data_IF_719542992546
#
_entry.id   IF_719542992546
#
_cell.length_a   1.000
_cell.length_b   1.000
_cell.length_c   1.000
_cell.angle_alpha   90.00
_cell.angle_beta   90.00
_cell.angle_gamma   90.00
#
_symmetry.space_group_name_H-M   'P 1'
#
loop_
_entity.id
_entity.type
_entity.pdbx_description
1 polymer ?
#
# COMPACT_ATOMS: atom_id res chain seq x y z
N UNK A 1 -5.27 -9.76 9.46
CA UNK A 1 -4.18 -10.73 9.27
C UNK A 1 -3.47 -10.41 8.01
N UNK A 2 -3.88 -10.27 6.76
CA UNK A 2 -3.79 -9.97 5.49
C UNK A 2 -2.86 -8.90 5.51
N UNK A 3 -4.68 -7.79 5.94
CA UNK A 3 -4.31 -6.51 5.55
C UNK A 3 -3.16 -5.71 6.80
N UNK A 4 -2.95 -6.01 7.76
CA UNK A 4 -1.40 -5.30 8.80
C UNK A 4 -0.42 -5.88 8.22
N UNK A 5 -0.24 -6.63 7.29
CA UNK A 5 1.13 -7.67 6.60
C UNK A 5 1.15 -6.13 6.40
N UNK A 6 0.09 -5.76 5.29
CA UNK A 6 0.43 -5.03 3.69
C UNK A 6 0.54 -3.86 4.76
N UNK A 7 -0.24 -3.37 6.02
CA UNK A 7 0.22 -1.62 6.40
C UNK A 7 1.38 -1.94 6.66
N UNK A 8 2.31 -3.34 7.28
CA UNK A 8 4.12 -2.73 7.74
C UNK A 8 4.64 -3.02 6.30
N UNK A 9 4.65 -3.74 5.29
CA UNK A 9 5.17 -3.26 3.75
C UNK A 9 5.47 -2.10 3.46
N UNK A 10 3.99 -1.69 3.25
CA UNK A 10 3.50 -0.24 2.74
C UNK A 10 4.62 0.96 3.58
N UNK A 11 3.79 0.68 5.01
CA UNK A 11 5.32 1.73 6.17
C UNK A 11 6.70 1.62 6.01
N UNK A 12 7.15 0.09 5.68
CA UNK A 12 8.55 0.27 5.40
C UNK A 12 8.89 1.00 4.38
N UNK A 13 8.13 0.97 3.08
CA UNK A 13 7.92 1.58 2.00
C UNK A 13 8.29 3.28 2.26
N UNK A 14 7.18 3.47 2.64
CA UNK A 14 7.64 4.77 3.03
C UNK A 14 8.87 5.61 3.75
N UNK A 15 9.07 4.65 4.77
CA UNK A 15 10.91 4.88 5.29
C UNK A 15 12.05 4.72 4.29
N UNK A 16 11.55 3.58 3.86
CA UNK A 16 12.90 4.05 2.08
C UNK A 16 12.70 4.91 1.30
N UNK A 17 11.81 5.25 0.93
CA UNK A 17 11.78 6.32 -0.12
C UNK A 17 11.66 7.53 0.74
N UNK A 18 12.14 7.90 2.24
CA UNK A 18 12.07 8.88 2.67
C UNK A 18 11.38 10.23 3.28
N UNK A 19 9.80 9.32 3.23
CA UNK A 19 8.58 10.07 3.68
C UNK A 19 8.87 11.01 4.87
N UNK A 20 8.67 12.36 4.60
CA UNK A 20 8.54 13.34 5.86
C UNK A 20 7.24 12.70 6.68
N UNK A 21 7.33 12.94 7.94
CA UNK A 21 6.22 12.40 8.96
C UNK A 21 4.96 12.97 8.59
N UNK A 22 5.01 13.76 8.26
CA UNK A 22 3.41 15.24 7.64
C UNK A 22 2.98 14.21 6.51
N UNK A 23 3.48 13.90 5.55
CA UNK A 23 3.72 12.57 4.60
C UNK A 23 3.05 10.96 5.17
N UNK A 24 3.88 10.49 6.08
CA UNK A 24 3.51 9.66 6.75
C UNK A 24 2.23 9.42 7.35
N UNK A 25 1.59 10.28 7.91
CA UNK A 25 0.44 10.59 8.41
C UNK A 25 -0.58 10.90 7.86
N UNK A 26 -0.42 11.68 6.33
CA UNK A 26 -1.65 11.83 5.64
C UNK A 26 -1.73 10.99 5.03
N UNK A 27 -0.76 9.76 4.31
CA UNK A 27 -1.03 8.24 3.93
C UNK A 27 -1.64 7.37 4.69
N UNK A 28 -1.14 7.45 5.94
CA UNK A 28 -2.03 6.43 6.83
C UNK A 28 -3.82 6.88 6.97
N UNK A 29 -3.70 8.38 6.62
CA UNK A 29 -5.19 8.59 6.89
C UNK A 29 -6.14 7.89 5.47
N UNK A 30 -5.39 8.41 4.32
CA UNK A 30 -6.06 7.34 3.27
C UNK A 30 -6.14 6.10 3.10
N UNK A 31 -4.99 5.26 3.94
CA UNK A 31 -5.30 4.23 4.32
C UNK A 31 -6.08 3.65 5.42
N UNK A 32 -6.42 4.43 6.29
CA UNK A 32 -7.57 4.35 7.39
C UNK A 32 -8.94 4.21 7.01
N UNK A 33 -9.25 5.25 5.83
CA UNK A 33 -9.88 5.62 4.85
C UNK A 33 -10.29 4.55 3.59
N UNK A 34 -9.63 3.94 3.15
CA UNK A 34 -9.53 2.80 2.30
C UNK A 34 -9.98 1.59 3.29
N UNK A 35 -9.69 1.48 4.11
CA UNK A 35 -10.15 0.24 5.34
C UNK A 35 -11.45 0.71 5.52
N UNK A 36 -12.17 1.78 5.86
CA UNK A 36 -13.61 1.77 5.75
C UNK A 36 -14.40 1.72 4.84
N UNK A 37 -14.11 2.09 3.67
CA UNK A 37 -14.63 1.73 2.76
C UNK A 37 -14.58 0.77 1.61
N UNK A 38 -14.92 0.05 1.88
CA UNK A 38 -14.94 -1.26 0.83
C UNK A 38 -15.08 -0.56 -0.71
N UNK A 39 -13.68 -0.97 -1.15
CA UNK A 39 -13.87 -0.58 -2.56
C UNK A 39 -12.72 0.73 -3.03
N UNK A 40 -12.51 1.36 -1.72
CA UNK A 40 -11.44 2.64 -1.60
C UNK A 40 -10.19 1.83 -2.37
N UNK A 41 -9.10 2.24 -3.05
CA UNK A 41 -8.30 2.05 -3.67
C UNK A 41 -6.78 2.16 -2.37
N UNK A 42 -6.63 1.21 -2.19
CA UNK A 42 -4.92 1.53 -1.57
C UNK A 42 -4.23 1.99 -1.87
N UNK A 43 -3.72 3.24 -0.84
CA UNK A 43 -3.16 4.29 -1.26
C UNK A 43 -1.30 4.05 -1.67
N UNK A 44 -0.58 3.70 -3.20
CA UNK A 44 0.65 3.96 -3.70
C UNK A 44 1.83 5.08 -2.60
N UNK A 45 2.41 4.08 -1.42
CA UNK A 45 3.72 4.78 -0.69
C UNK A 45 4.43 5.66 -1.75
N UNK A 46 5.20 5.09 -2.61
CA UNK A 46 5.88 5.74 -3.62
C UNK A 46 5.09 6.59 -4.41
N UNK A 47 4.12 6.55 -4.85
CA UNK A 47 3.27 7.63 -5.97
C UNK A 47 3.02 8.52 -4.64
N UNK A 48 2.83 8.46 -3.60
CA UNK A 48 2.30 9.41 -2.92
C UNK A 48 3.70 10.43 -2.31
N UNK A 49 4.80 9.44 -2.41
CA UNK A 49 6.09 10.36 -1.75
C UNK A 49 6.37 11.34 -2.97
N UNK A 50 6.42 10.78 -4.11
CA UNK A 50 7.53 11.32 -5.09
C UNK A 50 6.16 11.73 -5.66
N UNK A 51 5.40 11.92 -5.99
CA UNK A 51 4.39 13.11 -6.73
C UNK A 51 3.51 13.45 -5.97
N UNK A 52 3.44 13.21 -4.77
CA UNK A 52 1.97 13.91 -3.80
C UNK A 52 0.75 13.23 -4.24
N UNK A 53 0.72 12.39 -5.22
CA UNK A 53 -0.41 11.85 -5.55
C UNK A 53 -1.00 10.24 -5.13
N UNK A 54 -2.17 10.30 -5.06
CA UNK A 54 -2.73 8.95 -4.32
C UNK A 54 -2.99 8.25 -5.39
N UNK A 55 -2.12 7.20 -5.85
CA UNK A 55 -2.55 5.94 -6.88
C UNK A 55 -3.02 5.29 -6.23
N UNK A 56 -4.03 4.04 -7.12
CA UNK A 56 -3.99 3.22 -6.24
C UNK A 56 -3.44 2.04 -6.37
N UNK A 57 -2.73 0.94 -5.69
CA UNK A 57 -2.90 -0.52 -5.77
C UNK A 57 -3.58 -1.42 -5.95
N UNK A 58 -3.46 -1.99 -7.33
CA UNK A 58 -4.28 -2.64 -7.88
C UNK A 58 -3.65 -4.19 -7.05
N UNK A 59 -4.89 -5.01 -6.64
CA UNK A 59 -4.66 -6.63 -6.29
C UNK A 59 -4.00 -7.61 -7.49
N UNK A 60 -2.95 -8.14 -7.72
CA UNK A 60 -2.38 -8.72 -8.62
C UNK A 60 -3.23 -10.46 -7.75
N UNK A 61 -3.19 -11.91 -8.96
CA UNK A 61 -3.31 -13.15 -8.68
C UNK A 61 -2.24 -13.38 -7.50
N UNK A 62 -2.57 -14.03 -6.14
CA UNK A 62 -1.79 -14.19 -5.52
C UNK A 62 -0.48 -15.50 -5.50
N UNK A 63 0.29 -15.63 -5.48
CA UNK A 63 1.46 -16.71 -5.57
C UNK A 63 1.28 -17.46 -4.41
N UNK A 64 0.42 -18.65 -4.39
CA UNK A 64 0.53 -19.57 -2.87
C UNK A 64 0.30 -18.70 -2.35
N UNK A 65 0.92 -18.36 -1.15
CA UNK A 65 0.71 -17.74 0.15
C UNK A 65 1.06 -16.56 0.23
N UNK A 66 1.22 -15.89 -0.88
CA UNK A 66 1.59 -14.47 -0.84
C UNK A 66 0.96 -13.84 -1.77
N UNK A 67 0.20 -12.62 -1.34
CA UNK A 67 -0.73 -11.51 -1.72
C UNK A 67 0.22 -10.70 -2.47
N UNK A 68 -0.38 -10.39 -3.55
CA UNK A 68 0.69 -9.54 -4.44
C UNK A 68 -0.70 -8.17 -4.46
N UNK A 69 0.38 -6.89 -5.21
CA UNK A 69 -0.46 -5.60 -5.46
C UNK A 69 0.88 -5.18 -6.44
N UNK A 70 0.03 -4.15 -7.00
CA UNK A 70 0.88 -3.70 -8.33
C UNK A 70 -0.05 -2.16 -8.70
N UNK A 71 0.85 -0.79 -8.25
CA UNK A 71 0.46 0.14 -8.42
C UNK A 71 -0.21 0.69 -9.74
N UNK A 72 -1.04 1.03 -10.23
CA UNK A 72 -1.63 1.34 -11.43
C UNK A 72 -0.58 1.93 -12.47
N UNK A 73 -0.08 3.22 -11.94
CA UNK A 73 0.50 4.36 -12.27
C UNK A 73 2.50 3.88 -12.25
N UNK A 74 2.72 4.01 -11.55
CA UNK A 74 4.36 3.54 -11.43
C UNK A 74 4.59 2.37 -11.57
N UNK A 75 3.79 1.23 -11.21
CA UNK A 75 4.00 -0.18 -11.50
C UNK A 75 4.73 -0.76 -10.65
N UNK A 76 5.06 -0.64 -9.31
CA UNK A 76 5.96 -1.00 -8.59
C UNK A 76 4.86 -1.94 -7.57
N UNK A 77 5.46 -3.12 -7.14
CA UNK A 77 4.89 -4.42 -7.51
C UNK A 77 5.38 -4.28 -5.53
N UNK A 78 4.52 -4.68 -4.89
CA UNK A 78 4.50 -4.73 -3.29
C UNK A 78 4.01 -6.27 -3.37
N UNK A 79 4.34 -7.25 -2.18
CA UNK A 79 4.00 -8.49 -1.49
C UNK A 79 4.06 -8.78 -0.46
N UNK A 80 3.04 -9.45 -0.02
CA UNK A 80 2.67 -9.41 1.29
C UNK A 80 2.37 -10.77 1.83
N UNK A 81 2.71 -11.71 3.22
CA UNK A 81 1.90 -12.78 3.59
C UNK A 81 0.96 -12.56 3.62
N UNK A 82 0.07 -13.66 2.87
CA UNK A 82 -1.18 -13.88 2.92
C UNK A 82 -1.90 -15.06 4.13
N UNK A 83 -2.43 -14.18 4.93
CA UNK A 83 -2.66 -15.24 6.49
C UNK A 83 -3.39 -16.18 6.09
N UNK A 84 -4.19 -16.92 4.99
CA UNK A 84 -5.15 -17.50 4.67
C UNK A 84 -4.98 -18.42 4.03
N UNK A 85 -3.71 -18.89 4.02
CA UNK A 85 -3.26 -20.31 3.34
C UNK A 85 -2.68 -21.59 4.23
#
# INVERSE_FOLDING_TARGET
MALEKMLEVLRERLDVEKARDSQKAVWQAFWNEAQKESGKPIPCPFCFVHTNQVNRIIPLPNEGKVARGRCEVCRNEYRWPDADA
#
